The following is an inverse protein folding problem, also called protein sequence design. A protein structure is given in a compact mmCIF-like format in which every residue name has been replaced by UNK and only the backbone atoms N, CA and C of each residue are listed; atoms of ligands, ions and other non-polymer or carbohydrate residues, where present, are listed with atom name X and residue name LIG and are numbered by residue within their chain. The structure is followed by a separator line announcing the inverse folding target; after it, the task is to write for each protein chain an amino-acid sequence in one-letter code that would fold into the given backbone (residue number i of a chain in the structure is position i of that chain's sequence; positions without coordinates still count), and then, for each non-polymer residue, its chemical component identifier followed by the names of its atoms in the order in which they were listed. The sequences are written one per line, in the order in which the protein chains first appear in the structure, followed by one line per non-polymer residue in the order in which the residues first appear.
data_IF_413609497571
#
_entry.id   IF_413609497571
#
_cell.length_a   1.000
_cell.length_b   1.000
_cell.length_c   1.000
_cell.angle_alpha   90.00
_cell.angle_beta   90.00
_cell.angle_gamma   90.00
#
_symmetry.space_group_name_H-M   'P 1'
#
loop_
_entity.id
_entity.type
_entity.pdbx_description
1 polymer ?
#
# COMPACT_ATOMS: atom_id res chain seq x y z
N UNK A 1 -17.81 12.87 -9.48
CA UNK A 1 -17.28 11.78 -9.56
C UNK A 1 -19.04 10.88 -9.02
N UNK A 2 -19.03 9.91 -9.74
CA UNK A 2 -20.39 8.86 -9.50
C UNK A 2 -19.99 7.31 -9.77
N UNK A 3 -19.91 7.09 -9.04
CA UNK A 3 -19.57 5.19 -9.07
C UNK A 3 -20.54 4.35 -8.02
N UNK A 4 -20.97 3.31 -8.20
CA UNK A 4 -21.12 2.05 -7.33
C UNK A 4 -19.93 0.61 -7.17
N UNK A 5 -19.72 0.38 -6.10
CA UNK A 5 -18.76 -0.80 -6.05
C UNK A 5 -19.43 -1.92 -4.84
N UNK A 6 -18.14 -2.99 -4.84
CA UNK A 6 -18.79 -3.60 -3.75
C UNK A 6 -18.46 -3.68 -2.13
N UNK A 7 -19.44 -3.43 -1.70
CA UNK A 7 -18.58 -3.14 -0.37
C UNK A 7 -17.58 -3.75 0.55
N UNK A 8 -17.76 -5.05 0.23
CA UNK A 8 -16.82 -5.83 1.10
C UNK A 8 -15.60 -5.58 0.14
N UNK A 9 -15.25 -5.51 -0.89
CA UNK A 9 -13.99 -4.81 -2.28
C UNK A 9 -13.66 -3.67 -1.55
N UNK A 10 -14.43 -2.93 -1.33
CA UNK A 10 -14.39 -1.71 -0.63
C UNK A 10 -13.82 -1.38 0.74
N UNK A 11 -14.26 -2.44 1.48
CA UNK A 11 -13.72 -2.51 2.62
C UNK A 11 -12.21 -2.88 3.04
N UNK A 12 -12.12 -3.63 2.04
CA UNK A 12 -10.95 -4.17 1.99
C UNK A 12 -9.55 -3.39 1.49
N UNK A 13 -10.03 -2.63 0.09
CA UNK A 13 -9.31 -1.58 -0.29
C UNK A 13 -8.81 -0.73 0.12
N UNK A 14 -9.85 0.05 1.31
CA UNK A 14 -9.79 1.29 2.04
C UNK A 14 -9.07 0.70 3.57
N UNK A 15 -8.72 -0.66 3.71
CA UNK A 15 -8.31 -1.24 4.81
C UNK A 15 -6.54 -1.62 4.70
N UNK A 16 -6.43 -1.61 3.43
CA UNK A 16 -4.99 -1.80 2.79
C UNK A 16 -4.46 -0.42 2.96
N UNK A 17 -5.25 0.70 2.02
CA UNK A 17 -4.41 1.84 1.43
C UNK A 17 -4.59 2.44 2.76
N UNK A 18 -5.35 2.63 3.69
CA UNK A 18 -4.95 3.48 5.15
C UNK A 18 -3.61 2.96 5.84
N UNK A 19 -3.16 1.88 5.97
CA UNK A 19 -2.03 1.47 6.68
C UNK A 19 -1.01 2.67 5.86
N UNK A 20 -0.74 3.21 5.54
CA UNK A 20 0.01 4.01 4.32
C UNK A 20 -0.67 5.60 4.81
N UNK A 21 -1.30 5.89 5.36
CA UNK A 21 -1.78 7.20 5.70
C UNK A 21 -1.12 7.48 7.48
N UNK A 22 -0.52 8.79 6.99
CA UNK A 22 -0.46 9.38 7.97
C UNK A 22 -1.38 9.76 9.25
N UNK A 23 -0.94 9.40 10.55
CA UNK A 23 -2.17 10.10 11.31
C UNK A 23 -1.89 11.40 11.65
N UNK A 24 -1.36 12.08 11.56
CA UNK A 24 -0.68 13.50 11.71
C UNK A 24 0.23 13.95 10.69
N UNK A 25 -0.35 14.86 9.76
CA UNK A 25 0.59 15.17 8.86
C UNK A 25 0.50 17.45 8.75
N UNK A 26 1.70 17.51 7.98
CA UNK A 26 1.30 19.29 7.39
C UNK A 26 0.72 19.56 6.20
N UNK A 27 0.54 18.25 5.59
CA UNK A 27 -0.16 18.52 4.45
C UNK A 27 -1.53 17.25 4.88
N UNK A 28 -2.65 18.05 4.65
CA UNK A 28 -3.97 17.34 5.09
C UNK A 28 -4.33 16.78 4.16
N UNK A 29 -3.87 16.58 2.98
CA UNK A 29 -4.13 15.57 2.20
C UNK A 29 -3.71 13.84 2.41
N UNK A 30 -2.91 14.09 2.86
CA UNK A 30 -1.89 12.49 3.61
C UNK A 30 -2.43 12.15 5.09
N UNK A 31 -3.60 12.63 5.61
CA UNK A 31 -4.31 12.36 6.31
C UNK A 31 -5.21 11.99 5.30
N UNK A 32 -5.64 11.98 4.48
CA UNK A 32 -6.82 11.00 3.20
C UNK A 32 -6.11 10.01 2.73
N UNK A 33 -7.38 9.49 2.11
CA UNK A 33 -7.50 8.35 1.16
C UNK A 33 -7.26 9.04 -0.40
N UNK A 34 -7.10 8.93 -1.46
CA UNK A 34 -6.95 9.78 -2.88
C UNK A 34 -7.99 8.25 -3.27
N UNK A 35 -8.90 8.95 -3.70
CA UNK A 35 -9.91 8.00 -4.67
C UNK A 35 -9.83 9.09 -6.30
N UNK A 36 -9.54 8.26 -7.25
CA UNK A 36 -9.88 8.11 -8.76
C UNK A 36 -10.75 7.01 -9.31
N UNK A 37 -12.13 7.54 -10.13
CA UNK A 37 -13.06 6.44 -11.02
C UNK A 37 -12.65 6.79 -11.84
N UNK A 38 -12.04 5.97 -12.72
CA UNK A 38 -11.84 5.64 -14.35
C UNK A 38 -12.45 4.59 -15.20
N UNK A 39 -13.00 4.72 -16.41
CA UNK A 39 -13.36 3.24 -17.03
C UNK A 39 -13.90 2.72 -15.96
N UNK A 40 -13.93 1.27 -15.54
CA UNK A 40 -14.75 0.72 -14.75
C UNK A 40 -14.00 -0.11 -13.19
N UNK A 41 -13.03 1.30 -12.76
CA UNK A 41 -12.77 0.64 -11.97
C UNK A 41 -12.56 2.08 -10.72
N UNK A 42 -12.27 1.56 -9.69
CA UNK A 42 -12.27 2.59 -8.67
C UNK A 42 -10.82 2.34 -7.85
N UNK A 43 -9.78 3.57 -8.29
CA UNK A 43 -8.25 3.47 -7.79
C UNK A 43 -8.21 4.26 -6.09
N UNK A 44 -7.54 3.53 -5.36
CA UNK A 44 -7.60 4.18 -3.96
C UNK A 44 -5.82 4.04 -3.89
N UNK A 45 -5.64 5.18 -3.24
CA UNK A 45 -4.19 5.38 -2.12
C UNK A 45 -3.95 5.95 -1.56
N UNK A 46 -3.43 5.20 -0.70
CA UNK A 46 -2.28 6.11 1.18
C UNK A 46 -1.24 6.23 0.99
N UNK A 47 -0.87 7.62 1.25
CA UNK A 47 0.75 8.03 0.94
C UNK A 47 1.04 8.62 2.57
N UNK A 48 2.45 8.53 2.81
CA UNK A 48 2.69 9.35 3.92
C UNK A 48 4.38 9.59 3.63
N UNK A 49 4.59 9.61 2.54
CA UNK A 49 5.63 10.58 1.87
C UNK A 49 6.72 9.06 1.93
N UNK A 50 6.72 8.38 2.87
CA UNK A 50 7.90 7.27 2.78
C UNK A 50 7.11 5.81 2.40
N UNK A 51 5.93 5.41 2.77
CA UNK A 51 5.46 4.39 2.41
C UNK A 51 4.21 4.92 1.48
N UNK A 52 4.02 4.36 -0.28
CA UNK A 52 2.51 4.44 -0.40
C UNK A 52 2.12 2.69 -0.72
N UNK A 53 0.68 3.08 -0.57
CA UNK A 53 -0.05 1.68 -0.76
C UNK A 53 -1.00 2.26 -1.71
N UNK A 54 -0.98 1.23 -2.95
CA UNK A 54 -2.19 1.82 -3.82
C UNK A 54 -3.16 0.07 -4.02
N UNK A 55 -4.56 0.45 -4.25
CA UNK A 55 -5.01 -0.88 -4.97
C UNK A 55 -6.34 -0.22 -5.94
N UNK A 56 -6.76 -1.34 -6.66
CA UNK A 56 -7.95 -0.98 -7.60
C UNK A 56 -8.98 -2.11 -7.37
N UNK A 57 -10.30 -1.60 -7.49
CA UNK A 57 -10.73 -2.56 -7.14
C UNK A 57 -12.27 -2.14 -8.51
N UNK A 58 -12.94 -3.44 -8.68
CA UNK A 58 -13.96 -2.78 -9.97
C UNK A 58 -15.46 -2.16 -9.17
N UNK A 59 -15.56 -1.39 -10.08
CA UNK A 59 -16.66 -0.29 -10.12
C UNK A 59 -17.40 0.07 -10.77
N UNK A 60 -18.47 0.46 -10.98
CA UNK A 60 -19.51 0.80 -12.09
C UNK A 60 -19.59 2.38 -12.14
N UNK A 61 -18.56 2.64 -12.91
CA UNK A 61 -18.24 4.33 -12.99
C UNK A 61 -18.96 5.01 -13.93
N UNK A 62 -20.31 5.64 -13.27
CA UNK A 62 -21.33 6.54 -14.24
C UNK A 62 -20.61 7.87 -14.39
N UNK A 63 -19.80 8.13 -13.44
CA UNK A 63 -19.14 10.21 -13.65
C UNK A 63 -17.77 9.79 -13.42
N UNK A 64 -16.28 9.89 -14.22
CA UNK A 64 -15.33 9.92 -13.37
C UNK A 64 -15.07 10.95 -12.72
N UNK A 65 -14.21 10.97 -11.53
CA UNK A 65 -13.06 11.92 -11.18
C UNK A 65 -12.62 11.37 -9.99
N UNK A 66 -12.36 12.22 -9.12
CA UNK A 66 -11.11 12.08 -8.02
C UNK A 66 -11.42 13.15 -6.70
N UNK A 67 -11.09 12.86 -5.59
CA UNK A 67 -11.29 12.97 -4.64
C UNK A 67 -10.31 12.82 -3.15
N UNK A 68 -9.96 13.36 -2.70
CA UNK A 68 -9.28 12.60 -1.00
C UNK A 68 -10.24 12.88 0.13
N UNK A 69 -10.53 11.68 0.73
CA UNK A 69 -11.43 11.64 1.73
C UNK A 69 -10.56 11.48 2.68
N UNK A 70 -10.55 11.86 3.80
CA UNK A 70 -9.98 11.70 5.57
C UNK A 70 -10.09 10.01 5.81
N UNK A 71 -9.63 9.06 6.00
CA UNK A 71 -9.16 8.36 5.71
C UNK A 71 -10.35 6.86 7.00
N UNK A 72 -9.50 7.81 8.35
CA UNK A 72 -10.44 7.17 9.34
C UNK A 72 -11.45 7.42 9.19
N UNK A 73 -12.41 8.37 8.73
CA UNK A 73 -13.32 8.79 9.00
C UNK A 73 -14.22 7.79 7.57
N UNK A 74 -13.72 7.88 6.24
CA UNK A 74 -14.42 6.96 5.30
C UNK A 74 -14.22 5.61 5.64
N UNK A 75 -13.22 4.85 5.94
CA UNK A 75 -12.72 3.86 6.58
C UNK A 75 -14.28 3.21 7.80
N UNK A 76 -14.23 4.53 8.62
CA UNK A 76 -15.48 3.98 9.60
C UNK A 76 -16.77 3.70 9.09
N UNK A 77 -17.15 4.63 8.12
CA UNK A 77 -18.45 5.08 7.41
C UNK A 77 -18.82 3.72 6.73
N UNK A 78 -17.57 2.86 5.83
CA UNK A 78 -17.63 2.29 4.65
C UNK A 78 -17.81 0.68 5.57
N UNK A 79 -17.46 0.36 6.31
CA UNK A 79 -17.43 -0.47 7.34
C UNK A 79 -18.81 -0.51 7.96
N UNK A 80 -19.53 0.22 8.85
CA UNK A 80 -20.87 0.66 8.96
C UNK A 80 -22.07 0.55 7.85
N UNK A 81 -21.68 0.64 6.98
CA UNK A 81 -22.64 1.02 5.89
C UNK A 81 -23.72 -0.88 5.98
N UNK A 82 -24.51 -0.47 5.63
CA UNK A 82 -25.87 -1.84 6.00
C UNK A 82 -25.74 -2.65 4.27
N UNK A 83 -26.10 -2.58 3.22
CA UNK A 83 -25.77 -2.99 1.90
C UNK A 83 -24.81 -3.58 2.01
N UNK A 84 -24.52 -4.73 0.65
CA UNK A 84 -23.56 -5.17 0.28
C UNK A 84 -22.99 -4.19 -1.21
N UNK A 85 -23.57 -3.19 -1.28
CA UNK A 85 -23.09 -1.98 -2.40
C UNK A 85 -22.73 -0.80 -1.65
N UNK A 86 -22.31 -0.07 -2.24
CA UNK A 86 -21.99 1.53 -1.75
C UNK A 86 -22.02 1.93 -2.91
N UNK A 87 -22.53 3.40 -2.53
CA UNK A 87 -22.43 4.58 -3.85
C UNK A 87 -21.71 5.39 -3.35
N UNK A 88 -20.75 5.66 -4.16
CA UNK A 88 -20.11 7.17 -3.80
C UNK A 88 -20.74 8.13 -5.34
N UNK A 89 -20.81 9.46 -4.63
CA UNK A 89 -21.56 10.62 -5.50
C UNK A 89 -20.56 11.78 -4.56
N UNK A 90 -19.58 12.69 -5.89
CA UNK A 90 -19.41 13.85 -5.30
C UNK A 90 -20.16 14.77 -5.93
N UNK A 91 -19.69 16.01 -5.21
CA UNK A 91 -20.20 17.67 -5.78
C UNK A 91 -18.87 18.48 -6.32
N UNK A 92 -19.26 19.74 -6.95
CA UNK A 92 -18.29 20.97 -7.23
C UNK A 92 -17.73 21.13 -5.75
N UNK A 93 -18.21 21.05 -4.49
CA UNK A 93 -17.92 21.30 -3.72
C UNK A 93 -16.98 20.24 -2.65
N UNK A 94 -16.73 19.20 -3.42
CA UNK A 94 -16.09 18.70 -2.81
C UNK A 94 -17.08 17.88 -1.72
N UNK A 95 -17.92 18.10 -1.28
CA UNK A 95 -18.64 17.05 -0.75
C UNK A 95 -19.13 15.48 -1.00
N UNK A 96 -18.54 14.77 -0.61
CA UNK A 96 -18.91 13.23 -0.74
C UNK A 96 -20.13 12.60 0.03
N UNK A 97 -20.94 11.75 -0.92
CA UNK A 97 -22.01 11.66 -0.33
C UNK A 97 -21.85 10.13 -0.02
N UNK A 98 -22.18 9.00 0.46
CA UNK A 98 -21.87 8.14 0.07
C UNK A 98 -23.27 6.92 1.01
N UNK A 99 -23.78 6.15 0.02
CA UNK A 99 -25.36 5.49 0.39
C UNK A 99 -25.36 4.12 0.09
N UNK A 100 -25.78 3.43 1.06
CA UNK A 100 -26.20 2.31 0.88
C UNK A 100 -27.31 1.90 1.97
N UNK A 101 -27.98 1.03 0.62
CA UNK A 101 -29.81 1.08 0.97
C UNK A 101 -29.81 2.20 1.67
N UNK A 102 -31.01 2.58 2.87
CA UNK A 102 -31.25 3.63 3.27
C UNK A 102 -30.65 4.58 3.82
N UNK A 103 -29.45 4.44 4.17
CA UNK A 103 -28.24 4.75 5.11
C UNK A 103 -27.32 5.67 3.85
N UNK A 104 -27.29 6.90 4.08
CA UNK A 104 -26.74 7.75 4.16
C UNK A 104 -25.42 8.97 4.72
N UNK A 105 -24.44 9.22 4.25
CA UNK A 105 -23.79 10.06 4.93
C UNK A 105 -23.05 10.88 4.12
N UNK A 106 -23.25 12.30 4.30
CA UNK A 106 -22.07 13.48 3.72
C UNK A 106 -20.87 13.82 4.75
N UNK A 107 -19.81 13.66 3.81
CA UNK A 107 -18.65 14.01 4.18
C UNK A 107 -17.74 15.13 3.20
N UNK A 108 -16.77 16.24 3.63
CA UNK A 108 -16.04 17.51 3.55
C UNK A 108 -15.29 16.44 2.50
N UNK A 109 -14.44 16.40 1.43
CA UNK A 109 -13.52 16.15 1.12
C UNK A 109 -11.69 17.13 0.78
N UNK A 110 -11.05 16.90 0.34
CA UNK A 110 -10.24 17.67 -0.42
C UNK A 110 -10.08 17.58 -1.87
N UNK A 111 -9.40 18.21 -2.40
CA UNK A 111 -9.11 18.03 -3.87
C UNK A 111 -8.03 17.13 -4.04
N UNK A 112 -7.97 16.58 -4.75
CA UNK A 112 -6.98 15.51 -5.32
C UNK A 112 -5.89 16.23 -5.59
N UNK A 113 -5.91 17.40 -6.92
CA UNK A 113 -4.56 18.25 -6.64
C UNK A 113 -3.64 18.69 -5.69
N UNK A 114 -4.26 18.73 -4.61
CA UNK A 114 -3.45 18.44 -3.12
C UNK A 114 -2.53 17.21 -2.67
N UNK A 115 -2.99 16.12 -3.44
CA UNK A 115 -2.44 15.07 -3.28
C UNK A 115 -0.96 14.89 -3.88
N UNK A 116 0.04 14.21 -3.22
CA UNK A 116 1.25 14.38 -3.77
C UNK A 116 1.21 13.13 -4.21
N UNK A 117 2.13 13.09 -5.05
CA UNK A 117 2.45 12.18 -6.89
C UNK A 117 2.96 11.24 -5.90
N UNK A 118 2.91 9.93 -6.12
CA UNK A 118 3.14 8.55 -5.49
C UNK A 118 3.99 8.16 -6.80
N UNK A 119 5.37 8.00 -5.93
CA UNK A 119 6.58 7.64 -6.95
C UNK A 119 6.36 6.35 -7.57
N UNK A 120 6.69 6.43 -9.11
CA UNK A 120 6.34 4.73 -9.85
C UNK A 120 7.87 4.88 -10.22
N UNK A 121 8.19 3.25 -10.43
CA UNK A 121 9.54 2.63 -11.24
C UNK A 121 9.21 1.99 -12.18
N UNK A 122 10.13 2.89 -13.60
CA UNK A 122 9.82 2.96 -14.88
C UNK A 122 10.97 1.88 -15.07
N UNK A 123 12.32 1.91 -14.79
CA UNK A 123 13.30 1.70 -15.09
C UNK A 123 14.01 0.68 -13.60
N UNK A 124 13.12 -0.05 -13.28
CA UNK A 124 13.68 -0.92 -12.00
C UNK A 124 13.75 -2.19 -12.73
N UNK A 125 15.29 -2.94 -11.52
CA UNK A 125 15.17 -4.07 -11.84
C UNK A 125 13.85 -5.24 -11.06
N UNK A 126 13.66 -6.06 -12.24
CA UNK A 126 12.42 -6.96 -11.51
C UNK A 126 13.12 -8.15 -10.84
N UNK A 127 12.59 -8.68 -10.07
CA UNK A 127 12.77 -10.11 -9.26
C UNK A 127 11.15 -10.49 -8.74
N UNK A 128 10.82 -11.86 -8.98
CA UNK A 128 9.84 -12.66 -8.44
C UNK A 128 10.23 -13.49 -7.58
N UNK A 129 9.08 -13.56 -6.66
CA UNK A 129 9.22 -14.83 -5.35
C UNK A 129 7.78 -15.03 -5.05
N UNK A 130 7.88 -16.02 -3.99
CA UNK A 130 6.22 -16.41 -3.45
C UNK A 130 6.15 -15.74 -2.36
N UNK A 131 4.97 -15.62 -2.22
CA UNK A 131 4.54 -14.46 -0.99
C UNK A 131 4.82 -14.99 0.31
N UNK A 132 4.28 -16.67 0.43
CA UNK A 132 5.11 -17.22 1.43
C UNK A 132 6.45 -16.94 2.23
N UNK A 133 7.66 -17.05 0.67
CA UNK A 133 8.67 -17.54 1.22
C UNK A 133 9.01 -15.78 1.67
N UNK A 134 8.49 -14.42 0.83
CA UNK A 134 8.92 -13.34 1.30
C UNK A 134 8.76 -13.29 2.90
N UNK A 135 7.33 -13.56 2.70
CA UNK A 135 6.50 -13.26 4.04
C UNK A 135 7.18 -14.08 5.58
N UNK A 136 8.08 -15.25 5.02
CA UNK A 136 8.72 -15.85 6.25
C UNK A 136 10.07 -15.68 6.11
N UNK A 137 11.19 -14.90 5.19
CA UNK A 137 12.14 -13.92 4.94
C UNK A 137 11.86 -12.85 6.42
N UNK A 138 11.00 -11.74 5.94
CA UNK A 138 10.57 -10.86 6.41
C UNK A 138 10.30 -11.18 8.28
N UNK A 139 9.64 -12.21 8.04
CA UNK A 139 9.20 -12.45 10.05
C UNK A 139 10.44 -13.29 10.57
N UNK A 140 11.74 -13.45 9.84
CA UNK A 140 12.42 -14.38 10.67
C UNK A 140 13.71 -13.27 10.43
N UNK A 141 13.57 -11.91 10.38
CA UNK A 141 14.61 -10.85 10.03
C UNK A 141 14.10 -9.68 10.89
N UNK A 142 12.88 -9.13 11.08
CA UNK A 142 12.02 -8.38 10.89
C UNK A 142 12.42 -7.94 12.94
N UNK A 143 12.68 -8.60 14.03
CA UNK A 143 12.64 -8.72 14.92
C UNK A 143 14.65 -8.01 15.70
N UNK A 144 15.22 -8.20 14.68
CA UNK A 144 16.70 -7.73 14.83
C UNK A 144 16.81 -6.29 13.98
N UNK A 145 15.85 -6.03 13.85
CA UNK A 145 15.83 -4.71 13.28
C UNK A 145 16.20 -3.45 14.52
N UNK A 146 16.86 -2.26 14.64
CA UNK A 146 16.80 -1.68 15.17
C UNK A 146 15.52 -1.04 15.84
N UNK A 147 14.95 0.09 17.10
CA UNK A 147 14.54 0.99 16.98
C UNK A 147 14.06 1.85 16.38
N UNK A 148 13.42 2.44 16.01
CA UNK A 148 13.27 3.81 14.88
C UNK A 148 14.38 5.09 15.28
N UNK A 149 14.59 4.97 17.00
CA UNK A 149 15.16 5.87 17.61
C UNK A 149 16.95 5.54 17.64
N UNK A 150 17.10 4.85 16.93
CA UNK A 150 18.77 4.02 17.15
C UNK A 150 19.12 5.20 16.50
N UNK A 151 20.79 6.05 16.56
CA UNK A 151 21.15 6.94 15.95
C UNK A 151 21.96 6.44 14.67
N UNK A 152 22.17 5.19 14.34
CA UNK A 152 22.69 4.61 12.96
C UNK A 152 20.96 4.12 12.05
N UNK A 153 21.18 5.06 11.04
CA UNK A 153 19.47 4.94 10.29
C UNK A 153 19.76 3.82 9.50
N UNK A 154 20.79 2.87 9.52
CA UNK A 154 20.97 1.82 8.67
C UNK A 154 20.54 -0.01 9.31
N UNK A 155 20.81 0.53 10.62
CA UNK A 155 19.99 -0.82 11.76
C UNK A 155 18.41 -0.28 11.99
N UNK A 156 17.54 0.44 11.26
CA UNK A 156 16.41 0.81 11.59
C UNK A 156 15.09 0.19 10.52
N UNK A 157 16.29 -0.84 9.19
CA UNK A 157 15.78 -1.10 8.59
C UNK A 157 17.00 -2.41 8.02
N UNK A 158 15.66 -3.47 7.55
CA UNK A 158 16.16 -4.62 7.17
C UNK A 158 16.97 -4.51 5.63
N UNK A 159 18.32 -5.02 5.62
CA UNK A 159 19.19 -5.24 4.32
C UNK A 159 18.58 -6.08 3.38
N UNK A 160 18.42 -6.09 2.37
CA UNK A 160 18.07 -7.11 0.96
C UNK A 160 19.23 -7.01 0.05
N UNK A 161 20.04 -8.10 -0.25
CA UNK A 161 21.16 -8.52 -0.91
C UNK A 161 20.42 -9.45 -1.89
N UNK A 162 20.22 -8.91 -2.78
CA UNK A 162 20.00 -9.40 -4.31
C UNK A 162 21.37 -10.08 -5.34
N UNK A 163 21.58 -11.47 -5.61
CA UNK A 163 22.92 -11.85 -6.07
C UNK A 163 22.09 -12.65 -7.42
N UNK A 164 22.35 -13.02 -8.15
CA UNK A 164 22.47 -13.75 -9.34
C UNK A 164 21.54 -15.17 -8.58
N UNK A 165 21.51 -15.81 -7.74
CA UNK A 165 21.09 -17.28 -7.40
C UNK A 165 20.56 -17.27 -5.84
N UNK A 166 20.40 -15.85 -5.31
CA UNK A 166 20.33 -15.65 -3.71
C UNK A 166 19.40 -14.69 -3.35
N UNK A 167 18.98 -14.43 -2.65
CA UNK A 167 18.15 -12.95 -1.69
C UNK A 167 18.69 -13.21 -0.61
N UNK A 168 19.36 -12.76 0.22
CA UNK A 168 19.53 -12.26 1.59
C UNK A 168 18.67 -11.11 2.39
N UNK A 169 18.16 -11.34 3.00
CA UNK A 169 17.69 -10.62 4.04
C UNK A 169 18.05 -10.25 5.08
N UNK A 170 18.70 -8.70 5.73
CA UNK A 170 19.98 -8.93 6.93
C UNK A 170 19.26 -7.71 7.71
N UNK A 171 19.71 -7.95 8.72
CA UNK A 171 18.83 -6.85 10.11
C UNK A 171 19.99 -7.33 11.34
N UNK A 172 20.14 -6.22 11.96
CA UNK A 172 21.18 -5.92 13.25
C UNK A 172 20.78 -4.83 13.70
N UNK A 173 21.01 -5.09 15.07
CA UNK A 173 20.69 -3.80 16.45
C UNK A 173 21.59 -3.32 17.33
N UNK A 174 22.98 -4.01 16.75
CA UNK A 174 23.97 -4.15 17.57
C UNK A 174 24.49 -5.05 18.48
N UNK A 175 23.36 -5.73 19.33
CA UNK A 175 23.36 -6.82 20.01
C UNK A 175 23.18 -8.31 19.37
N UNK A 176 22.38 -8.22 18.07
CA UNK A 176 22.24 -9.29 17.43
C UNK A 176 22.03 -9.06 16.00
N UNK A 177 22.47 -10.24 15.38
CA UNK A 177 22.06 -9.90 13.95
C UNK A 177 21.29 -11.42 13.16
N UNK A 178 20.48 -11.12 12.53
CA UNK A 178 19.65 -12.14 12.04
C UNK A 178 20.05 -12.34 10.67
N UNK A 179 20.20 -13.33 9.75
CA UNK A 179 20.34 -12.83 8.22
C UNK A 179 19.11 -14.37 7.91
N UNK A 180 18.86 -14.41 6.53
CA UNK A 180 17.82 -15.14 6.11
C UNK A 180 18.02 -15.27 4.71
N UNK A 181 18.42 -16.17 4.12
CA UNK A 181 18.63 -16.49 2.34
C UNK A 181 17.82 -17.44 2.35
N UNK A 182 17.52 -17.29 0.76
CA UNK A 182 16.67 -17.93 -0.10
C UNK A 182 17.08 -18.11 -1.15
N UNK A 183 16.87 -19.25 -2.36
CA UNK A 183 17.91 -19.18 -3.48
C UNK A 183 16.64 -18.32 -4.50
N UNK A 184 16.95 -17.79 -5.27
CA UNK A 184 16.23 -17.29 -6.71
C UNK A 184 16.98 -17.30 -7.67
N UNK A 185 16.25 -16.45 -9.03
CA UNK A 185 16.93 -16.78 -10.03
C UNK A 185 17.18 -14.97 -10.29
N UNK A 186 18.01 -14.36 -10.19
CA UNK A 186 18.04 -12.70 -11.19
C UNK A 186 19.12 -12.33 -12.08
N UNK A 187 19.15 -11.69 -12.86
CA UNK A 187 19.77 -11.79 -13.84
C UNK A 187 20.91 -10.31 -13.84
N UNK A 188 20.32 -10.01 -12.15
CA UNK A 188 21.51 -8.57 -12.26
C UNK A 188 21.07 -8.97 -10.46
N UNK A 189 22.24 -8.10 -9.65
CA UNK A 189 22.84 -7.63 -8.54
C UNK A 189 22.10 -6.70 -8.02
N UNK A 190 21.35 -6.72 -7.14
CA UNK A 190 21.02 -5.02 -6.36
C UNK A 190 21.22 -5.38 -4.58
N UNK A 191 21.02 -4.20 -4.08
CA UNK A 191 21.17 -3.98 -2.67
C UNK A 191 20.80 -3.03 -2.16
N UNK A 192 19.58 -2.50 -1.32
CA UNK A 192 19.23 -1.66 -0.48
C UNK A 192 18.50 -1.83 0.79
N UNK A 193 18.54 -0.84 1.75
CA UNK A 193 17.73 -0.93 2.71
C UNK A 193 16.32 -0.60 3.21
N UNK A 194 15.64 -1.62 3.49
CA UNK A 194 13.93 -1.27 3.68
C UNK A 194 13.63 -1.06 4.92
N UNK A 195 12.89 0.06 5.57
CA UNK A 195 12.63 0.56 6.82
C UNK A 195 11.79 -0.80 7.50
N UNK A 196 11.74 -1.22 8.62
CA UNK A 196 11.09 -2.16 9.67
C UNK A 196 9.96 -1.73 9.74
N UNK A 197 9.42 -0.66 9.83
CA UNK A 197 8.07 -0.22 9.70
C UNK A 197 7.18 -0.32 8.35
N UNK A 198 8.18 -0.02 7.50
CA UNK A 198 7.52 -0.49 5.89
C UNK A 198 7.36 -2.26 5.84
N UNK A 199 8.08 -2.76 6.37
CA UNK A 199 8.34 -4.16 6.02
C UNK A 199 6.84 -4.40 6.83
N UNK A 200 6.97 -4.02 8.88
CA UNK A 200 5.58 -4.42 9.37
C UNK A 200 4.21 -4.31 8.47
N UNK A 201 4.62 -3.39 7.72
CA UNK A 201 3.20 -3.32 7.05
C UNK A 201 2.83 -4.01 5.79
N UNK A 202 4.18 -4.15 5.41
CA UNK A 202 4.28 -5.20 3.98
C UNK A 202 3.76 -6.91 4.60
N UNK A 203 3.92 -7.08 5.73
CA UNK A 203 3.72 -8.48 6.37
C UNK A 203 2.53 -8.65 6.63
N UNK A 204 1.48 -7.76 6.86
CA UNK A 204 0.13 -7.66 7.07
C UNK A 204 -0.31 -7.79 5.35
N UNK A 205 0.02 -7.70 4.59
CA UNK A 205 -0.39 -7.63 3.13
C UNK A 205 0.01 -8.82 2.64
N UNK A 206 1.12 -9.61 2.58
CA UNK A 206 1.42 -10.67 2.56
C UNK A 206 0.48 -12.06 2.55
N UNK A 207 0.10 -13.15 1.91
CA UNK A 207 -0.51 -13.64 2.14
C UNK A 207 0.27 -14.92 2.49
N UNK A 208 -0.10 -16.31 2.88
CA UNK A 208 0.48 -17.24 2.89
C UNK A 208 0.46 -18.40 1.91
N UNK A 209 0.99 -17.64 0.41
CA UNK A 209 0.39 -18.52 -0.61
C UNK A 209 1.79 -18.34 -1.64
N UNK A 210 1.38 -19.45 -2.47
CA UNK A 210 2.84 -19.42 -3.72
C UNK A 210 2.44 -18.43 -4.79
N UNK A 211 1.62 -17.71 -4.50
CA UNK A 211 1.33 -16.55 -5.57
C UNK A 211 2.29 -15.54 -5.29
N UNK A 212 3.03 -15.26 -6.88
CA UNK A 212 4.59 -14.21 -6.83
C UNK A 212 4.29 -13.17 -6.65
N UNK A 213 4.99 -12.95 -5.92
CA UNK A 213 5.03 -11.01 -5.70
C UNK A 213 6.09 -10.21 -6.68
N UNK A 214 6.35 -9.94 -7.02
CA UNK A 214 7.12 -8.75 -7.99
C UNK A 214 7.73 -7.55 -7.03
N UNK A 215 8.84 -7.48 -7.33
CA UNK A 215 9.89 -6.30 -6.41
C UNK A 215 10.17 -5.92 -7.86
N UNK A 216 9.96 -4.83 -7.88
CA UNK A 216 10.99 -3.28 -8.68
C UNK A 216 11.82 -2.50 -7.89
N UNK A 217 13.13 -2.89 -8.48
CA UNK A 217 13.68 -1.93 -7.60
C UNK A 217 14.96 -0.87 -7.99
N UNK A 218 13.92 0.41 -8.31
CA UNK A 218 14.81 1.64 -9.09
C UNK A 218 15.47 2.40 -8.46
N UNK A 219 16.24 3.49 -8.35
CA UNK A 219 17.40 4.02 -7.83
C UNK A 219 16.97 4.45 -6.61
N UNK A 220 15.70 5.31 -5.97
CA UNK A 220 15.62 5.85 -5.09
C UNK A 220 13.84 4.91 -4.48
N UNK A 221 13.31 4.58 -4.96
CA UNK A 221 11.79 3.58 -4.51
C UNK A 221 11.78 2.07 -4.94
N UNK A 222 11.29 1.38 -4.46
CA UNK A 222 11.09 -0.24 -4.49
C UNK A 222 9.80 -0.24 -4.47
N UNK A 223 9.11 -0.90 -5.34
CA UNK A 223 7.44 -1.01 -5.95
C UNK A 223 7.48 -2.79 -5.68
N UNK A 224 6.66 -3.12 -4.42
CA UNK A 224 5.99 -4.65 -4.33
C UNK A 224 4.89 -4.48 -4.83
N UNK A 225 4.90 -5.38 -5.92
CA UNK A 225 3.46 -5.61 -6.40
C UNK A 225 2.99 -6.86 -5.74
N UNK A 226 2.09 -6.78 -5.80
CA UNK A 226 1.59 -7.89 -4.50
C UNK A 226 0.06 -8.62 -5.66
N UNK A 227 0.05 -9.05 -6.59
CA UNK A 227 -0.64 -9.65 -7.44
C UNK A 227 -1.89 -10.94 -6.88
N UNK A 228 -3.04 -10.63 -6.82
CA UNK A 228 -4.23 -10.88 -5.73
C UNK A 228 -5.42 -11.89 -7.14
N UNK A 229 -5.90 -12.92 -7.09
CA UNK A 229 -6.58 -13.47 -7.90
C UNK A 229 -7.94 -12.19 -8.46
N UNK A 230 -8.07 -11.68 -7.43
CA UNK A 230 -9.81 -10.80 -7.45
C UNK A 230 -9.25 -9.34 -7.50
N UNK A 231 -8.08 -8.98 -7.23
CA UNK A 231 -7.44 -7.22 -6.76
C UNK A 231 -6.68 -7.03 -7.69
N UNK A 232 -6.62 -5.96 -8.58
CA UNK A 232 -5.49 -5.55 -9.23
C UNK A 232 -4.21 -4.65 -8.54
N UNK A 233 -3.15 -5.16 -8.84
CA UNK A 233 -1.71 -4.84 -8.25
C UNK A 233 -1.87 -3.75 -6.97
N UNK A 234 -1.82 -4.06 -5.93
CA UNK A 234 -1.12 -3.22 -5.20
C UNK A 234 0.17 -2.52 -4.72
N UNK A 235 1.01 -1.66 -5.56
CA UNK A 235 2.32 -1.74 -5.58
C UNK A 235 2.11 -0.76 -4.28
N UNK A 236 3.60 -1.12 -3.30
CA UNK A 236 3.86 -0.65 -2.17
C UNK A 236 5.24 0.05 -2.56
N UNK A 237 5.45 1.43 -2.49
CA UNK A 237 6.66 2.26 -2.82
C UNK A 237 6.98 2.84 -1.84
N UNK A 238 7.99 3.22 -1.65
CA UNK A 238 9.07 3.28 -0.46
C UNK A 238 10.14 3.40 -0.69
#
# INVERSE_FOLDING_TARGET
MNILCDKQALIDAVGNVQRAVSGKSTLPALEGILLRAAGSSLFLAGFDLDLGITTTIEAEVREPGEIVLTARLFGEIVRRMPGESVMLVTDEKLNATIRSDVTEFTIMGISASEYPEIPAVEDGVLFQLPQNTLKSMIRQTLFAVAAPTDPRPIHTGTKFEIETDCLKLISVDGSRLAIRQEAIQSDTSASFVVPGKTLQEILKLLQDEETPVTLSVGRRHIVLDISRPTAITSPVAF
#
